data_IF_322925449237
#
_entry.id   IF_322925449237
#
_cell.length_a   1.000
_cell.length_b   1.000
_cell.length_c   1.000
_cell.angle_alpha   90.00
_cell.angle_beta   90.00
_cell.angle_gamma   90.00
#
_symmetry.space_group_name_H-M   'P 1'
#
loop_
_entity.id
_entity.type
_entity.pdbx_description
1 polymer ?
#
# COMPACT_ATOMS: atom_id res chain seq x y z
N UNK A 1 -6.49 -22.69 31.69
CA UNK A 1 -5.87 -21.67 32.06
C UNK A 1 -6.25 -20.36 30.89
N UNK A 2 -7.05 -19.46 31.89
CA UNK A 2 -8.00 -18.83 31.13
C UNK A 2 -6.95 -17.47 30.87
N UNK A 3 -6.90 -16.93 29.70
CA UNK A 3 -5.88 -16.03 28.66
C UNK A 3 -6.40 -14.98 29.44
N UNK A 4 -5.85 -14.08 29.83
CA UNK A 4 -5.77 -12.71 30.11
C UNK A 4 -6.39 -11.58 28.88
N UNK A 5 -8.05 -11.11 29.10
CA UNK A 5 -8.15 -10.53 28.08
C UNK A 5 -7.53 -9.11 27.82
N UNK A 6 -6.40 -9.37 26.52
CA UNK A 6 -5.77 -8.64 25.93
C UNK A 6 -6.26 -7.45 24.66
N UNK A 7 -7.56 -7.10 25.48
CA UNK A 7 -8.36 -6.39 24.31
C UNK A 7 -8.77 -5.49 25.36
N UNK A 8 -8.72 -3.83 25.01
CA UNK A 8 -9.09 -2.75 25.46
C UNK A 8 -9.70 -2.39 24.01
N UNK A 9 -10.77 -1.57 24.91
CA UNK A 9 -11.77 -1.42 23.37
C UNK A 9 -12.33 0.61 23.95
N UNK A 10 -12.24 1.73 23.41
CA UNK A 10 -12.88 2.46 24.20
C UNK A 10 -13.57 3.65 23.05
N UNK A 11 -14.19 4.31 22.98
CA UNK A 11 -14.67 5.82 22.35
C UNK A 11 -13.89 6.25 22.33
N UNK A 12 -13.56 6.55 20.65
CA UNK A 12 -12.67 7.75 19.80
C UNK A 12 -13.57 8.77 19.50
N UNK A 13 -14.02 10.03 20.28
CA UNK A 13 -15.31 10.89 20.07
C UNK A 13 -16.36 10.18 19.45
N UNK A 14 -17.25 10.47 18.84
CA UNK A 14 -18.82 10.26 18.88
C UNK A 14 -18.95 9.47 18.02
N UNK A 15 -18.41 9.09 16.88
CA UNK A 15 -18.46 8.25 16.10
C UNK A 15 -17.53 7.14 15.36
N UNK A 16 -16.37 6.68 16.57
CA UNK A 16 -15.58 6.02 16.35
C UNK A 16 -15.07 5.15 17.40
N UNK A 17 -14.61 4.22 17.72
CA UNK A 17 -14.39 2.83 18.37
C UNK A 17 -12.67 2.82 17.98
N UNK A 18 -11.90 3.10 19.31
CA UNK A 18 -10.81 2.33 19.34
C UNK A 18 -9.95 1.49 20.40
N UNK A 19 -9.93 0.21 19.37
CA UNK A 19 -9.92 -0.92 19.90
C UNK A 19 -8.01 -1.30 20.19
N UNK A 20 -7.28 -1.63 21.29
CA UNK A 20 -6.59 -1.58 21.76
C UNK A 20 -5.79 -3.13 22.34
N UNK A 21 -4.77 -3.72 21.54
CA UNK A 21 -4.24 -5.13 21.06
C UNK A 21 -3.47 -5.03 22.28
N UNK A 22 -3.18 -6.45 22.46
CA UNK A 22 -1.49 -7.11 22.89
C UNK A 22 -0.15 -6.90 21.97
N UNK A 23 -0.61 -6.89 20.31
CA UNK A 23 0.88 -6.83 19.81
C UNK A 23 0.14 -6.76 18.46
N UNK A 24 1.04 -7.05 17.68
CA UNK A 24 0.57 -6.62 16.17
C UNK A 24 -0.24 -8.43 15.41
N UNK A 25 0.14 -9.47 15.77
CA UNK A 25 -0.27 -10.52 15.77
C UNK A 25 -2.39 -10.59 16.57
N UNK A 26 -2.34 -10.02 16.98
CA UNK A 26 -3.84 -9.81 17.76
C UNK A 26 -4.13 -8.42 16.86
N UNK A 27 -3.56 -7.48 16.41
CA UNK A 27 -4.02 -6.43 15.95
C UNK A 27 -4.55 -7.19 14.57
N UNK A 28 -3.96 -8.32 13.53
CA UNK A 28 -4.39 -8.56 12.58
C UNK A 28 -5.08 -9.91 12.70
N UNK A 29 -5.31 -10.09 14.10
CA UNK A 29 -6.26 -11.06 14.24
C UNK A 29 -7.94 -10.58 14.50
N UNK A 30 -7.67 -9.58 15.01
CA UNK A 30 -8.91 -8.46 15.46
C UNK A 30 -8.89 -8.00 13.58
N UNK A 31 -8.57 -7.36 13.31
CA UNK A 31 -8.98 -7.26 12.02
C UNK A 31 -9.45 -7.57 10.75
N UNK A 32 -9.04 -9.21 11.06
CA UNK A 32 -9.50 -10.32 10.36
C UNK A 32 -10.49 -10.96 10.56
N UNK A 33 -11.02 -10.15 11.96
CA UNK A 33 -12.89 -10.68 12.64
C UNK A 33 -13.28 -9.89 12.34
N UNK A 34 -13.09 -8.65 12.60
CA UNK A 34 -14.03 -7.37 11.79
C UNK A 34 -14.76 -7.35 10.73
N UNK A 35 -13.18 -7.95 9.43
CA UNK A 35 -13.70 -8.16 8.07
C UNK A 35 -14.84 -9.39 8.04
N UNK A 36 -14.47 -10.52 8.51
CA UNK A 36 -15.57 -11.30 8.53
C UNK A 36 -16.67 -11.24 9.26
N UNK A 37 -16.99 -10.08 10.26
CA UNK A 37 -18.55 -9.90 10.51
C UNK A 37 -18.97 -9.08 9.45
N UNK A 38 -18.10 -8.24 9.17
CA UNK A 38 -18.81 -7.54 8.63
C UNK A 38 -19.44 -7.96 7.01
N UNK A 39 -18.15 -9.25 6.19
CA UNK A 39 -18.92 -9.79 5.12
C UNK A 39 -20.05 -10.92 5.65
N UNK A 40 -20.31 -11.35 7.01
CA UNK A 40 -21.25 -12.28 7.35
C UNK A 40 -22.70 -11.41 7.68
N UNK A 41 -22.68 -9.67 7.67
CA UNK A 41 -23.58 -8.89 7.76
C UNK A 41 -23.92 -8.93 9.53
N UNK A 42 -22.91 -8.93 10.47
CA UNK A 42 -22.87 -9.82 11.70
C UNK A 42 -22.02 -8.19 12.44
N UNK A 43 -21.64 -7.55 11.96
CA UNK A 43 -21.03 -6.29 12.36
C UNK A 43 -21.84 -4.56 11.62
N UNK A 44 -22.22 -4.44 13.46
CA UNK A 44 -22.96 -2.78 13.08
C UNK A 44 -22.36 -2.28 12.00
N UNK A 45 -23.01 -1.04 11.28
CA UNK A 45 -22.76 -0.28 9.97
C UNK A 45 -21.28 0.18 10.66
N UNK A 46 -20.44 0.43 10.29
CA UNK A 46 -18.92 0.82 10.25
C UNK A 46 -18.63 1.48 9.13
N UNK A 47 -18.33 2.58 8.77
CA UNK A 47 -17.94 3.22 7.48
C UNK A 47 -16.47 2.64 7.07
N UNK A 48 -15.53 2.91 7.96
CA UNK A 48 -13.84 2.65 8.03
C UNK A 48 -13.24 1.76 9.04
N UNK A 49 -12.60 0.96 8.71
CA UNK A 49 -11.34 0.11 9.55
C UNK A 49 -10.53 0.06 9.29
N UNK A 50 -9.37 1.04 10.37
CA UNK A 50 -8.03 1.64 10.02
C UNK A 50 -7.31 0.49 10.87
N UNK A 51 -6.82 -0.60 10.68
CA UNK A 51 -5.70 -1.04 11.16
C UNK A 51 -4.63 -0.28 11.38
N UNK A 52 -3.67 -0.33 12.81
CA UNK A 52 -2.50 0.02 13.51
C UNK A 52 -1.11 -0.74 13.45
N UNK A 53 -0.40 -0.43 14.74
CA UNK A 53 0.59 -1.24 14.94
C UNK A 53 0.01 -2.40 16.00
N UNK A 54 -0.80 -1.56 16.95
CA UNK A 54 -1.19 -2.45 18.41
C UNK A 54 -2.89 -1.72 18.42
N UNK A 55 -3.39 -1.36 17.30
CA UNK A 55 -4.87 -0.80 17.21
C UNK A 55 -5.48 -0.89 16.25
N UNK A 56 -6.97 -1.00 16.41
CA UNK A 56 -7.96 -0.99 15.23
C UNK A 56 -9.16 0.44 15.49
N UNK A 57 -9.31 1.29 14.46
CA UNK A 57 -9.97 2.17 14.55
C UNK A 57 -11.22 1.46 13.90
N UNK A 58 -11.94 1.64 14.35
CA UNK A 58 -13.69 1.65 13.71
C UNK A 58 -14.57 2.84 13.96
N UNK A 59 -14.34 3.16 12.52
CA UNK A 59 -14.93 5.21 12.06
C UNK A 59 -16.45 4.45 11.25
N UNK A 60 -17.12 5.44 11.69
CA UNK A 60 -18.41 5.51 11.11
C UNK A 60 -19.82 4.93 12.40
N UNK A 61 -19.23 4.41 13.39
CA UNK A 61 -19.83 3.60 14.62
C UNK A 61 -21.08 4.48 14.82
N UNK A 62 -22.07 4.13 14.60
CA UNK A 62 -23.58 4.57 15.15
C UNK A 62 -23.67 4.66 16.27
N UNK A 63 -23.27 3.33 17.52
CA UNK A 63 -22.92 3.62 18.98
C UNK A 63 -22.00 2.87 19.25
N UNK A 64 -20.66 3.60 19.29
CA UNK A 64 -19.17 3.18 19.83
C UNK A 64 -19.15 2.33 21.66
N UNK A 65 -20.39 2.69 21.99
CA UNK A 65 -20.37 2.38 23.76
C UNK A 65 -20.70 1.08 23.60
N UNK A 66 -22.30 0.99 22.72
CA UNK A 66 -22.54 -0.80 22.83
C UNK A 66 -21.38 -1.46 22.18
N UNK A 67 -21.06 -0.83 20.55
CA UNK A 67 -19.97 -1.47 19.94
C UNK A 67 -18.38 -2.02 21.25
N UNK A 68 -18.30 -1.55 21.68
CA UNK A 68 -17.36 -1.35 22.50
C UNK A 68 -17.59 -2.50 23.69
N UNK A 69 -18.64 -2.42 24.20
CA UNK A 69 -19.52 -4.00 24.53
C UNK A 69 -19.44 -5.05 24.11
N UNK A 70 -19.93 -5.39 23.31
CA UNK A 70 -20.00 -6.21 22.02
C UNK A 70 -18.55 -6.86 21.89
N UNK A 71 -17.63 -5.98 21.17
CA UNK A 71 -16.27 -6.19 20.79
C UNK A 71 -15.54 -7.24 22.02
N UNK A 72 -15.94 -6.64 23.56
CA UNK A 72 -15.31 -7.75 24.98
C UNK A 72 -15.49 -8.78 24.67
N UNK A 73 -16.62 -9.30 24.23
CA UNK A 73 -17.46 -10.86 24.18
C UNK A 73 -16.69 -11.21 23.40
N UNK A 74 -15.96 -10.65 22.14
CA UNK A 74 -15.72 -11.82 20.69
C UNK A 74 -14.87 -12.67 20.77
N UNK A 75 -14.87 -13.86 20.24
CA UNK A 75 -14.21 -14.87 20.05
C UNK A 75 -13.22 -14.50 18.69
N UNK A 76 -11.79 -14.26 19.06
CA UNK A 76 -10.97 -13.86 18.20
C UNK A 76 -9.88 -14.93 17.29
N UNK A 77 -10.36 -15.54 16.26
CA UNK A 77 -9.07 -16.59 16.36
C UNK A 77 -8.11 -16.42 15.65
N UNK A 78 -6.93 -16.83 15.55
CA UNK A 78 -5.35 -16.19 15.04
C UNK A 78 -5.91 -16.16 13.70
N UNK A 79 -4.82 -15.18 12.87
CA UNK A 79 -5.54 -15.75 11.51
C UNK A 79 -4.30 -16.93 10.95
N UNK A 80 -5.50 -17.39 10.25
CA UNK A 80 -4.67 -18.18 9.64
C UNK A 80 -3.89 -18.42 8.33
N UNK A 81 -2.89 -19.18 8.37
CA UNK A 81 -2.58 -19.52 7.18
C UNK A 81 -2.83 -19.53 5.73
N UNK A 82 -3.03 -18.61 5.49
CA UNK A 82 -3.55 -18.56 4.06
C UNK A 82 -2.74 -18.97 3.06
N UNK A 83 -3.09 -19.80 2.02
CA UNK A 83 -2.92 -19.69 0.76
C UNK A 83 -2.61 -19.87 -0.16
N UNK A 84 -3.17 -18.30 -0.13
CA UNK A 84 -3.81 -17.07 -1.04
C UNK A 84 -2.13 -16.08 -1.83
N UNK A 85 -3.01 -15.63 -2.89
CA UNK A 85 -2.02 -14.73 -3.62
C UNK A 85 -1.19 -14.05 -2.78
N UNK A 86 0.30 -14.23 -3.87
CA UNK A 86 1.47 -13.38 -2.88
C UNK A 86 1.90 -12.52 -3.96
N UNK A 87 1.85 -11.06 -3.52
CA UNK A 87 2.65 -10.54 -4.37
C UNK A 87 4.12 -10.06 -4.10
N UNK A 88 4.45 -9.95 -5.02
CA UNK A 88 6.03 -10.27 -5.46
C UNK A 88 6.54 -8.91 -5.46
N UNK A 89 8.06 -7.88 -4.72
CA UNK A 89 8.49 -6.87 -5.20
C UNK A 89 9.72 -7.18 -5.49
N UNK A 90 10.12 -6.53 -7.02
CA UNK A 90 11.15 -6.44 -7.34
C UNK A 90 12.33 -5.71 -6.38
N UNK A 91 13.44 -6.36 -5.82
CA UNK A 91 14.18 -5.53 -5.09
C UNK A 91 16.04 -5.56 -5.95
N UNK A 92 16.28 -4.44 -6.35
CA UNK A 92 17.89 -4.35 -6.58
C UNK A 92 18.45 -3.84 -4.78
N UNK A 93 19.36 -5.13 -4.39
CA UNK A 93 19.60 -5.17 -2.78
C UNK A 93 21.02 -3.79 -3.14
N UNK A 94 20.55 -2.58 -3.39
CA UNK A 94 21.60 -1.50 -3.88
C UNK A 94 21.86 0.02 -2.25
N UNK A 95 20.94 -0.84 -1.58
CA UNK A 95 20.61 0.49 -0.26
C UNK A 95 22.29 1.01 0.12
N UNK A 96 22.59 2.57 0.78
CA UNK A 96 23.47 2.87 1.20
C UNK A 96 23.75 2.19 2.75
N UNK A 97 22.35 1.48 3.35
CA UNK A 97 22.83 1.13 4.50
C UNK A 97 22.64 -0.42 5.05
N UNK A 98 22.78 -0.87 3.90
CA UNK A 98 23.40 -2.87 3.69
C UNK A 98 24.73 -2.87 4.57
N UNK A 99 25.89 -2.33 4.83
CA UNK A 99 26.47 -2.47 5.61
C UNK A 99 26.61 -2.10 7.04
N UNK A 100 25.49 -1.56 7.57
CA UNK A 100 25.33 -1.16 8.47
C UNK A 100 24.29 -2.73 8.86
N UNK A 101 22.69 -2.69 8.10
CA UNK A 101 22.16 -4.01 8.87
C UNK A 101 23.66 -4.92 8.74
N UNK A 102 23.84 -5.32 7.56
CA UNK A 102 24.78 -6.48 7.61
C UNK A 102 25.94 -6.61 9.27
N UNK A 103 26.48 -5.71 9.49
CA UNK A 103 27.30 -5.56 10.82
C UNK A 103 25.77 -5.98 11.98
N UNK A 104 24.80 -5.10 11.74
CA UNK A 104 23.87 -5.54 12.76
C UNK A 104 23.01 -7.10 13.03
N UNK A 105 23.31 -7.71 12.40
CA UNK A 105 23.22 -9.53 11.99
C UNK A 105 24.24 -10.07 12.04
N UNK A 106 25.34 -9.42 12.07
CA UNK A 106 26.74 -10.33 12.07
C UNK A 106 27.26 -11.01 10.64
N UNK A 107 26.60 -10.58 9.69
CA UNK A 107 27.10 -11.07 8.04
C UNK A 107 27.66 -10.21 7.26
N UNK A 108 27.83 -11.04 6.43
CA UNK A 108 28.33 -9.76 4.87
C UNK A 108 27.81 -9.56 4.30
N UNK A 109 28.05 -7.68 3.59
CA UNK A 109 26.75 -7.24 3.30
C UNK A 109 25.45 -7.79 1.91
N UNK A 110 26.47 -8.19 1.29
CA UNK A 110 26.01 -9.21 0.33
C UNK A 110 24.98 -10.10 0.24
N UNK A 111 24.71 -11.00 1.89
CA UNK A 111 23.95 -11.71 2.41
C UNK A 111 23.02 -11.11 2.83
N UNK A 112 22.74 -9.86 3.29
CA UNK A 112 21.50 -9.08 3.92
C UNK A 112 20.48 -9.66 2.47
N UNK A 113 20.78 -9.35 1.31
CA UNK A 113 19.43 -9.35 0.44
C UNK A 113 18.62 -10.57 0.21
N UNK A 114 19.94 -11.76 0.43
CA UNK A 114 19.51 -13.18 0.80
C UNK A 114 18.44 -13.45 2.10
N UNK A 115 19.28 -12.76 3.27
CA UNK A 115 18.19 -13.02 4.14
C UNK A 115 16.95 -12.26 4.36
N UNK A 116 16.83 -11.05 3.79
CA UNK A 116 15.47 -10.13 3.99
C UNK A 116 14.73 -11.16 2.90
N UNK A 117 15.16 -11.59 1.75
CA UNK A 117 13.66 -12.14 0.49
C UNK A 117 13.62 -13.58 1.05
N UNK A 118 14.05 -14.27 2.01
CA UNK A 118 14.07 -15.34 2.07
C UNK A 118 12.60 -15.56 3.35
N UNK A 119 11.95 -14.35 3.58
CA UNK A 119 11.18 -14.52 4.65
C UNK A 119 9.95 -14.07 3.75
N UNK A 120 8.48 -14.72 4.01
CA UNK A 120 7.02 -13.94 3.58
C UNK A 120 6.86 -12.98 4.42
N UNK A 121 6.25 -11.98 3.83
CA UNK A 121 5.85 -10.72 4.93
C UNK A 121 4.21 -10.68 5.10
N UNK A 122 3.52 -9.89 5.54
CA UNK A 122 2.25 -9.62 5.43
C UNK A 122 2.16 -7.93 5.66
N UNK A 123 1.48 -7.18 5.17
CA UNK A 123 1.09 -5.91 5.67
C UNK A 123 0.53 -6.11 6.84
N UNK A 124 0.88 -5.42 7.89
CA UNK A 124 0.22 -5.16 9.14
C UNK A 124 -0.48 -4.03 9.03
N UNK A 125 -0.23 -2.95 8.09
CA UNK A 125 -1.14 -1.42 8.24
C UNK A 125 -0.72 -0.80 7.41
N UNK A 126 -1.05 0.30 7.00
CA UNK A 126 -1.11 1.42 5.89
C UNK A 126 -1.17 2.72 6.54
N UNK A 127 -0.31 3.30 6.62
CA UNK A 127 -0.19 4.31 6.65
C UNK A 127 1.00 5.29 6.23
N UNK A 128 1.40 6.69 6.68
CA UNK A 128 2.54 7.77 6.44
C UNK A 128 2.28 8.31 5.19
N UNK A 129 1.95 7.56 4.26
CA UNK A 129 1.71 7.76 3.03
C UNK A 129 0.61 7.45 2.36
N UNK A 130 -0.19 7.22 1.25
CA UNK A 130 -0.81 6.53 0.59
C UNK A 130 0.22 5.85 -0.41
N UNK A 131 -0.36 4.45 -0.34
CA UNK A 131 0.60 3.08 -0.81
C UNK A 131 1.74 2.50 0.03
N UNK A 132 2.03 2.90 1.57
CA UNK A 132 3.03 2.58 2.37
C UNK A 132 2.29 1.82 3.21
N UNK A 133 2.61 0.62 3.49
CA UNK A 133 2.43 -1.09 4.14
C UNK A 133 3.74 -1.07 5.01
N UNK A 134 3.45 -1.19 5.80
CA UNK A 134 4.04 -2.12 7.27
C UNK A 134 4.38 -3.41 7.29
N UNK A 135 5.22 -3.82 6.84
CA UNK A 135 5.37 -4.99 6.69
C UNK A 135 5.91 -6.32 7.62
N UNK A 136 5.12 -7.14 8.20
CA UNK A 136 5.92 -7.54 9.11
C UNK A 136 5.93 -9.10 8.51
N UNK A 137 6.77 -10.12 9.40
CA UNK A 137 7.16 -11.28 9.25
C UNK A 137 8.94 -11.77 9.13
N UNK A 138 9.06 -10.49 9.52
CA UNK A 138 10.89 -10.73 9.75
C UNK A 138 11.29 -11.77 10.92
N UNK A 139 11.77 -12.29 11.47
CA UNK A 139 12.01 -13.15 12.53
C UNK A 139 12.83 -12.05 13.44
N UNK A 140 12.43 -12.13 14.71
CA UNK A 140 13.12 -11.37 15.46
C UNK A 140 14.44 -11.30 15.86
N UNK A 141 15.09 -12.15 15.80
CA UNK A 141 16.85 -11.73 15.55
C UNK A 141 17.59 -10.66 14.19
N UNK A 142 16.65 -10.19 13.30
CA UNK A 142 17.01 -9.73 12.15
C UNK A 142 16.30 -7.98 12.48
N UNK A 143 15.65 -7.71 14.06
CA UNK A 143 14.81 -6.61 13.68
C UNK A 143 16.16 -5.69 14.27
N UNK A 144 15.98 -4.22 13.39
CA UNK A 144 17.16 -3.80 13.31
C UNK A 144 16.56 -2.23 13.78
N UNK A 145 17.31 -1.45 14.24
CA UNK A 145 16.63 0.06 14.67
C UNK A 145 16.78 0.68 13.86
N UNK A 146 15.66 2.30 14.19
CA UNK A 146 15.74 3.42 13.13
C UNK A 146 17.01 3.82 12.89
N UNK A 147 17.60 4.86 12.59
CA UNK A 147 18.60 5.62 12.46
C UNK A 147 18.41 6.77 13.11
N UNK A 148 19.64 6.75 13.87
CA UNK A 148 19.88 8.26 14.91
C UNK A 148 19.28 9.32 14.56
N UNK A 149 19.48 9.91 13.52
CA UNK A 149 19.20 11.20 12.64
C UNK A 149 18.46 10.35 11.01
N UNK A 150 17.12 11.19 10.86
CA UNK A 150 16.36 11.00 9.58
C UNK A 150 17.31 11.54 8.62
N UNK A 151 17.16 10.94 7.64
CA UNK A 151 17.18 11.34 6.25
C UNK A 151 15.85 12.35 5.90
N UNK A 152 16.63 13.32 5.37
CA UNK A 152 15.70 14.50 5.12
C UNK A 152 15.07 13.86 3.36
N UNK A 153 15.86 13.32 2.86
CA UNK A 153 15.02 12.69 1.59
C UNK A 153 15.07 11.10 1.36
N UNK A 154 14.34 10.00 1.62
CA UNK A 154 14.02 9.01 0.91
C UNK A 154 13.62 8.77 -0.43
N UNK A 155 14.02 8.03 -1.77
CA UNK A 155 13.30 8.25 -2.74
C UNK A 155 12.29 6.99 -2.78
N UNK A 156 11.57 7.68 -3.96
CA UNK A 156 10.59 6.65 -3.77
C UNK A 156 11.32 5.36 -4.79
N UNK A 157 10.25 4.05 -4.22
CA UNK A 157 10.95 2.49 -4.50
C UNK A 157 11.85 2.25 -3.75
N UNK A 158 12.55 3.13 -2.24
CA UNK A 158 13.44 2.23 -1.42
C UNK A 158 13.01 1.49 -0.35
N UNK A 159 13.52 0.45 -0.22
CA UNK A 159 13.02 -0.75 -0.14
C UNK A 159 13.73 -0.72 1.55
N UNK A 160 13.19 -0.56 2.71
CA UNK A 160 13.93 -0.46 4.08
C UNK A 160 13.29 -1.34 5.47
N UNK A 161 14.29 -1.24 6.69
CA UNK A 161 13.67 -1.81 7.55
C UNK A 161 13.55 -0.95 8.86
N UNK A 162 12.88 -1.14 9.77
CA UNK A 162 13.15 -0.73 11.22
C UNK A 162 12.19 -1.49 11.96
N UNK A 163 12.89 -1.63 12.87
CA UNK A 163 12.50 -2.68 14.31
C UNK A 163 11.63 -4.40 13.66
N UNK A 164 10.46 -4.08 13.81
CA UNK A 164 9.68 -5.58 13.02
C UNK A 164 9.36 -5.70 12.03
N UNK A 165 9.67 -3.89 10.92
CA UNK A 165 8.87 -3.59 9.70
C UNK A 165 10.14 -3.96 8.54
N UNK A 166 9.75 -4.28 7.61
CA UNK A 166 9.73 -4.09 5.72
C UNK A 166 8.91 -3.09 5.24
N UNK A 167 8.99 -2.39 4.59
CA UNK A 167 8.37 -1.51 3.83
C UNK A 167 9.40 -1.32 2.18
N UNK A 168 8.52 -0.74 1.80
CA UNK A 168 8.68 -0.16 0.40
C UNK A 168 8.52 1.35 0.36
N UNK A 169 8.90 2.73 -0.03
CA UNK A 169 8.14 4.06 -0.18
C UNK A 169 7.69 4.45 -1.30
N UNK A 170 6.32 4.70 -1.60
CA UNK A 170 5.40 4.54 -2.73
C UNK A 170 6.07 6.06 -3.29
N UNK A 171 6.51 7.38 -2.98
CA UNK A 171 7.00 8.24 -2.83
C UNK A 171 8.37 8.80 -2.30
N UNK A 172 8.66 9.81 -3.10
CA UNK A 172 10.08 10.54 -2.03
C UNK A 172 9.62 11.30 -0.61
N UNK A 173 9.85 10.80 1.01
CA UNK A 173 9.48 11.66 1.79
C UNK A 173 10.93 11.69 2.98
N UNK A 174 10.83 12.38 4.19
CA UNK A 174 11.55 12.21 5.02
C UNK A 174 11.48 10.94 5.61
N UNK A 175 12.57 10.19 6.12
CA UNK A 175 12.85 9.05 6.92
C UNK A 175 13.75 8.38 7.68
N UNK A 176 13.81 8.33 9.01
CA UNK A 176 15.05 7.00 9.32
C UNK A 176 15.02 5.68 9.52
N UNK A 177 14.41 5.22 8.34
CA UNK A 177 14.57 3.61 8.55
C UNK A 177 15.62 3.16 7.33
N UNK A 178 16.47 2.03 7.95
CA UNK A 178 17.28 1.35 7.11
C UNK A 178 17.10 1.36 5.69
N UNK A 179 18.14 2.04 4.85
CA UNK A 179 17.58 1.48 3.10
C UNK A 179 18.67 0.65 2.66
N UNK A 180 17.83 -0.46 2.61
CA UNK A 180 18.70 -1.79 2.01
C UNK A 180 18.92 -2.48 0.54
N UNK A 181 18.10 -1.38 -0.09
CA UNK A 181 17.86 -1.85 -1.77
C UNK A 181 16.30 -1.09 -2.49
N UNK A 182 16.51 -0.95 -3.67
CA UNK A 182 14.90 -0.28 -4.31
C UNK A 182 14.63 -1.11 -5.20
N UNK A 183 13.20 -0.76 -4.89
CA UNK A 183 12.21 -1.44 -6.13
C UNK A 183 12.27 -0.46 -7.18
N UNK A 184 12.50 -0.90 -8.50
CA UNK A 184 12.54 -0.28 -10.08
C UNK A 184 11.72 0.74 -10.34
N UNK A 185 10.14 -0.18 -10.21
CA UNK A 185 9.14 0.51 -10.30
C UNK A 185 8.36 1.14 -9.35
N UNK A 186 8.54 1.87 -8.67
CA UNK A 186 7.40 1.85 -7.19
C UNK A 186 5.80 2.65 -7.89
N UNK A 187 5.28 2.87 -9.03
CA UNK A 187 4.12 3.23 -9.34
C UNK A 187 3.15 2.15 -9.45
N UNK A 188 3.29 0.86 -8.90
CA UNK A 188 2.27 -0.46 -8.67
C UNK A 188 1.77 -0.10 -7.29
N UNK A 189 2.85 0.44 -6.27
CA UNK A 189 2.72 0.67 -4.96
C UNK A 189 1.20 1.62 -4.69
N UNK A 190 1.37 2.62 -5.74
CA UNK A 190 0.02 3.85 -5.45
C UNK A 190 -0.31 3.99 -6.94
N UNK A 191 -1.46 4.03 -7.42
CA UNK A 191 -2.18 4.23 -8.48
C UNK A 191 -3.26 4.75 -8.43
N UNK A 192 -4.00 6.34 -8.31
CA UNK A 192 -5.44 6.31 -8.36
C UNK A 192 -6.33 6.35 -9.28
N UNK A 193 -5.52 5.42 -10.19
CA UNK A 193 -6.57 5.28 -11.36
C UNK A 193 -6.81 3.98 -11.43
N UNK A 194 -6.28 3.16 -10.77
CA UNK A 194 -6.92 1.70 -10.50
C UNK A 194 -8.07 1.55 -9.81
N UNK A 195 -8.75 0.85 -9.85
CA UNK A 195 -10.03 -0.05 -9.03
C UNK A 195 -9.59 -0.04 -7.54
N UNK A 196 -8.63 -0.80 -7.09
CA UNK A 196 -7.74 -0.68 -6.04
C UNK A 196 -6.47 0.26 -6.27
N UNK A 197 -6.35 1.13 -6.09
CA UNK A 197 -5.29 2.49 -6.12
C UNK A 197 -4.56 1.59 -4.90
N UNK A 198 -4.08 0.96 -4.21
CA UNK A 198 -3.48 0.83 -3.29
C UNK A 198 -2.65 -1.04 -3.47
N UNK A 199 -1.72 -1.33 -4.07
CA UNK A 199 -1.02 -2.49 -4.33
C UNK A 199 -1.42 -3.33 -2.99
N UNK A 200 -0.74 -2.35 -1.78
CA UNK A 200 -0.65 -3.22 -0.37
C UNK A 200 -1.26 -2.86 0.27
N UNK A 201 -2.56 -3.62 0.56
CA UNK A 201 -3.44 -3.22 1.66
C UNK A 201 -3.21 -4.30 2.89
N UNK A 202 -3.93 -3.75 4.47
CA UNK A 202 -3.40 -4.78 5.23
C UNK A 202 -4.41 -6.39 5.36
N UNK A 203 -3.33 -7.21 5.91
CA UNK A 203 -3.37 -8.38 5.40
C UNK A 203 -3.10 -9.35 3.70
N UNK A 204 -2.79 -8.05 3.02
CA UNK A 204 -1.85 -8.64 1.86
C UNK A 204 -0.47 -9.29 2.07
N UNK A 205 -0.20 -10.84 1.70
CA UNK A 205 1.22 -11.24 1.34
C UNK A 205 2.06 -11.11 0.67
N UNK A 206 3.69 -10.48 0.94
CA UNK A 206 4.57 -9.95 0.28
C UNK A 206 5.79 -10.83 0.00
N UNK A 207 5.81 -10.68 -1.15
CA UNK A 207 7.74 -11.72 -0.56
C UNK A 207 8.22 -10.52 -2.15
N UNK A 208 9.50 -10.58 -1.24
CA UNK A 208 11.04 -9.27 -1.85
C UNK A 208 11.35 -11.05 -3.29
N UNK A 209 11.83 -10.52 -4.21
CA UNK A 209 12.14 -11.24 -5.33
C UNK A 209 13.43 -10.58 -5.80
N UNK A 210 14.47 -10.95 -6.36
CA UNK A 210 15.67 -9.99 -6.80
C UNK A 210 15.03 -9.37 -8.46
N UNK A 211 15.18 -8.18 -8.99
CA UNK A 211 14.69 -7.42 -10.42
C UNK A 211 14.71 -8.48 -11.30
N UNK A 212 15.94 -8.83 -11.18
CA UNK A 212 16.24 -9.72 -12.30
C UNK A 212 15.29 -11.26 -12.32
N UNK A 213 14.84 -11.67 -10.80
CA UNK A 213 14.14 -12.85 -11.12
C UNK A 213 12.50 -12.54 -11.99
N UNK A 214 12.33 -11.06 -11.91
CA UNK A 214 10.69 -10.70 -12.67
C UNK A 214 10.77 -11.48 -13.49
N UNK A 215 10.18 -12.62 -14.06
CA UNK A 215 9.67 -13.04 -14.93
C UNK A 215 8.74 -12.57 -15.63
N UNK A 216 8.53 -11.63 -16.49
CA UNK A 216 7.16 -10.81 -17.20
C UNK A 216 6.18 -11.98 -16.82
N UNK A 217 5.42 -12.16 -15.79
CA UNK A 217 3.88 -13.02 -15.83
C UNK A 217 3.15 -11.37 -16.97
N UNK A 218 2.83 -12.08 -18.13
CA UNK A 218 2.05 -11.36 -19.17
C UNK A 218 0.62 -11.25 -18.66
N UNK A 219 0.03 -10.22 -18.77
CA UNK A 219 -1.46 -10.27 -18.67
C UNK A 219 -2.33 -11.25 -19.20
N UNK A 220 -3.42 -11.95 -18.92
CA UNK A 220 -4.31 -13.26 -19.94
C UNK A 220 -4.11 -12.42 -20.75
N UNK A 221 -4.28 -12.31 -22.12
CA UNK A 221 -4.24 -11.78 -23.38
C UNK A 221 -5.50 -12.30 -23.82
N UNK A 222 -6.77 -10.93 -23.72
CA UNK A 222 -7.91 -11.44 -24.59
C UNK A 222 -7.80 -12.27 -25.77
N UNK A 223 -7.84 -13.29 -25.38
CA UNK A 223 -8.00 -14.10 -26.79
C UNK A 223 -9.09 -14.92 -27.14
N UNK A 224 -10.34 -13.92 -27.03
CA UNK A 224 -11.68 -13.89 -27.96
C UNK A 224 -11.47 -13.77 -29.46
N UNK A 225 -11.42 -15.21 -29.99
CA UNK A 225 -11.75 -15.67 -31.54
C UNK A 225 -12.74 -15.15 -31.78
N UNK A 226 -13.11 -14.01 -32.65
CA UNK A 226 -14.44 -14.13 -33.47
C UNK A 226 -14.72 -13.84 -34.90
N UNK A 227 -14.25 -14.91 -35.40
CA UNK A 227 -14.09 -15.12 -37.08
C UNK A 227 -15.64 -14.59 -37.93
N UNK A 228 -15.15 -13.25 -38.72
CA UNK A 228 -16.60 -13.12 -39.59
C UNK A 228 -15.84 -12.37 -40.82
N UNK A 229 -16.55 -12.83 -41.83
CA UNK A 229 -15.78 -12.61 -43.26
C UNK A 229 -15.59 -11.62 -43.91
N UNK A 230 -15.00 -10.93 -44.78
CA UNK A 230 -14.46 -9.63 -45.82
C UNK A 230 -15.99 -9.48 -46.65
N UNK A 231 -15.67 -7.95 -46.93
CA UNK A 231 -16.85 -7.14 -47.89
C UNK A 231 -16.04 -5.71 -47.94
N UNK A 232 -15.62 -5.76 -49.28
CA UNK A 232 -16.18 -4.34 -50.16
C UNK A 232 -15.08 -3.59 -50.00
N UNK A 233 -13.96 -3.08 -50.60
CA UNK A 233 -13.66 -2.14 -51.60
C UNK A 233 -14.55 -1.09 -51.81
N UNK A 234 -14.21 0.44 -51.95
CA UNK A 234 -14.37 1.55 -52.76
C UNK A 234 -13.41 2.64 -52.10
N UNK A 235 -12.14 2.88 -52.90
CA UNK A 235 -11.37 4.07 -53.52
C UNK A 235 -12.32 4.73 -54.12
N UNK A 236 -12.64 6.26 -54.34
CA UNK A 236 -12.84 7.45 -55.14
C UNK A 236 -12.52 8.87 -54.36
N UNK A 237 -11.60 9.50 -54.68
CA UNK A 237 -11.08 10.61 -55.24
C UNK A 237 -12.18 11.62 -55.62
N UNK A 238 -12.10 13.14 -55.07
CA UNK A 238 -12.45 14.28 -55.54
C UNK A 238 -13.35 15.45 -55.25
N UNK A 239 -12.40 16.08 -55.17
CA UNK A 239 -13.29 17.58 -54.71
C UNK A 239 -14.44 18.15 -55.98
N UNK A 240 -15.11 19.00 -55.59
CA UNK A 240 -14.63 20.68 -55.34
C UNK A 240 -15.42 21.88 -55.23
N UNK A 241 -14.91 22.86 -54.79
CA UNK A 241 -15.16 24.50 -54.12
C UNK A 241 -16.19 25.15 -54.56
N UNK A 242 -16.77 26.08 -53.86
CA UNK A 242 -16.73 27.40 -53.68
C UNK A 242 -17.93 28.15 -52.69
N UNK A 243 -16.96 28.63 -52.30
CA UNK A 243 -16.98 30.38 -52.69
C UNK A 243 -18.12 31.14 -51.60
N UNK A 244 -17.40 32.04 -50.55
CA UNK A 244 -17.11 33.45 -50.63
C UNK A 244 -17.02 34.26 -49.00
N UNK A 245 -15.62 34.42 -48.85
CA UNK A 245 -14.89 36.32 -49.47
C UNK A 245 -16.31 36.95 -48.53
N UNK A 246 -15.91 37.67 -47.53
CA UNK A 246 -14.64 39.11 -46.96
C UNK A 246 -15.24 39.37 -45.76
N UNK A 247 -14.47 39.72 -45.20
CA UNK A 247 -13.42 40.39 -44.58
C UNK A 247 -13.36 40.95 -43.53
N UNK A 248 -12.36 40.83 -42.46
CA UNK A 248 -11.80 42.38 -42.08
C UNK A 248 -11.59 43.34 -41.24
N UNK A 249 -11.53 43.38 -39.81
CA UNK A 249 -10.30 44.26 -39.83
C UNK A 249 -10.86 45.75 -39.28
N UNK A 250 -10.09 46.15 -38.06
CA UNK A 250 -8.74 46.03 -37.59
C UNK A 250 -8.91 47.09 -35.99
N UNK A 251 -7.93 46.74 -35.09
CA UNK A 251 -6.91 47.90 -34.47
C UNK A 251 -7.97 49.05 -33.33
N UNK A 252 -6.91 49.55 -32.71
CA UNK A 252 -6.25 49.59 -32.20
C UNK A 252 -6.09 50.23 -31.19
N UNK A 253 -5.70 50.68 -29.96
CA UNK A 253 -5.02 51.59 -29.35
C UNK A 253 -5.42 52.11 -27.79
N UNK A 254 -4.64 51.61 -26.76
CA UNK A 254 -3.93 53.36 -25.91
C UNK A 254 -4.56 52.97 -24.67
N UNK A 255 -3.73 53.13 -23.51
CA UNK A 255 -3.90 53.66 -22.11
C UNK A 255 -3.13 55.28 -22.24
N UNK A 256 -3.75 55.54 -20.70
CA UNK A 256 -2.70 55.72 -20.05
C UNK A 256 -3.34 55.97 -18.17
N UNK A 257 -2.13 55.53 -17.62
CA UNK A 257 -2.07 56.25 -16.28
C UNK A 257 -3.19 56.65 -15.05
N UNK A 258 -3.32 56.92 -13.97
CA UNK A 258 -2.62 56.70 -12.96
C UNK A 258 -3.21 57.13 -11.00
N UNK A 259 -2.68 56.50 -10.63
CA UNK A 259 -2.55 57.01 -8.88
C UNK A 259 -3.78 56.82 -8.11
N UNK A 260 -4.11 56.69 -7.09
CA UNK A 260 -2.99 56.76 -6.12
C UNK A 260 -2.72 55.43 -4.82
#
# INVERSE_FOLDING_TARGET
MSGARSLTARPAGRHALLVELADAEHTAAFHAEVLRRRAAGTLPPVTEVVPGARTVLLDGVPDPRALARAVAGWEVPPVADDTGDVVEIPVCYDGPDLAEVAALWGVAPDEVGARHRAHTYRVAFCGFAPGFGYLTGLAPRLHVPRRSTPRTRVPAGAVALAGPYSAVYPRATPGGWQLIGTMPDPRPLWDPARERAALLTPGTRVRFVTADDVTTTGAPGDGATATGPPGDDVTATGVPAEGATTGDGNAAGTSPEAGA
#
